data_IF_195831244414
#
_entry.id   IF_195831244414
#
_cell.length_a   1.000
_cell.length_b   1.000
_cell.length_c   1.000
_cell.angle_alpha   90.00
_cell.angle_beta   90.00
_cell.angle_gamma   90.00
#
_symmetry.space_group_name_H-M   'P 1'
#
loop_
_entity.id
_entity.type
_entity.pdbx_description
1 polymer ?
#
# COMPACT_ATOMS: atom_id res chain seq x y z
N UNK A 1 -12.81 10.37 -14.33
CA UNK A 1 -12.40 9.03 -14.20
C UNK A 1 -11.39 8.92 -14.99
N UNK A 2 -9.64 8.51 -14.64
CA UNK A 2 -8.98 8.56 -15.05
C UNK A 2 -8.29 7.06 -14.65
N UNK A 3 -8.23 5.63 -15.25
CA UNK A 3 -7.45 4.55 -14.70
C UNK A 3 -6.60 4.75 -15.19
N UNK A 4 -5.29 5.04 -14.13
CA UNK A 4 -4.00 4.40 -14.07
C UNK A 4 -3.93 3.27 -14.44
N UNK A 5 -3.70 2.34 -15.61
CA UNK A 5 -3.31 1.09 -15.62
C UNK A 5 -1.65 0.97 -15.67
N UNK A 6 -1.34 0.24 -14.87
CA UNK A 6 -0.12 -0.41 -14.63
C UNK A 6 -0.16 -1.41 -15.48
N UNK A 7 0.52 -1.32 -15.94
CA UNK A 7 0.72 -2.39 -17.16
C UNK A 7 1.90 -3.41 -17.03
N UNK A 8 1.50 -4.34 -15.94
CA UNK A 8 2.23 -5.47 -15.76
C UNK A 8 1.31 -6.43 -15.03
N UNK A 9 1.21 -7.87 -15.20
CA UNK A 9 0.27 -8.97 -14.94
C UNK A 9 0.45 -9.20 -13.47
N UNK A 10 0.05 -8.33 -12.60
CA UNK A 10 -0.68 -8.85 -11.13
C UNK A 10 -1.76 -8.66 -10.75
N UNK A 11 -2.80 -9.10 -9.68
CA UNK A 11 -3.94 -8.41 -9.38
C UNK A 11 -3.97 -7.24 -8.76
N UNK A 12 -4.20 -5.84 -9.57
CA UNK A 12 -4.35 -4.75 -8.77
C UNK A 12 -5.21 -4.91 -8.10
N UNK A 13 -5.79 -4.57 -6.94
CA UNK A 13 -6.95 -4.36 -5.89
C UNK A 13 -7.01 -2.79 -6.14
N UNK A 14 -7.92 -2.30 -6.83
CA UNK A 14 -8.45 -1.54 -7.19
C UNK A 14 -9.65 -1.03 -6.00
N UNK A 15 -8.90 -0.25 -4.91
CA UNK A 15 -9.86 0.39 -4.28
C UNK A 15 -10.02 1.90 -4.15
N UNK A 16 -11.40 1.82 -4.56
CA UNK A 16 -12.24 2.72 -4.89
C UNK A 16 -11.58 4.50 -4.76
N UNK A 17 -11.26 5.30 -5.47
CA UNK A 17 -10.65 6.58 -5.80
C UNK A 17 -11.80 7.68 -4.80
N UNK A 18 -11.43 7.70 -3.51
CA UNK A 18 -11.89 8.42 -2.52
C UNK A 18 -10.55 9.45 -2.43
N UNK A 19 -10.30 10.78 -1.71
CA UNK A 19 -9.32 11.42 -1.96
C UNK A 19 -8.18 11.05 -0.12
N UNK A 20 -8.66 10.00 -0.03
CA UNK A 20 -7.90 9.81 1.12
C UNK A 20 -6.59 8.48 0.71
N UNK A 21 -6.36 8.68 -0.60
CA UNK A 21 -5.56 7.83 -1.19
C UNK A 21 -4.38 8.74 -1.71
N UNK A 22 -4.29 9.90 -2.01
CA UNK A 22 -3.46 10.57 -1.91
C UNK A 22 -2.40 10.99 -0.86
N UNK A 23 -1.25 11.06 -0.50
CA UNK A 23 -0.25 11.65 -0.42
C UNK A 23 -0.80 13.52 -0.57
N UNK A 24 -1.11 13.98 0.68
CA UNK A 24 -1.18 15.00 0.69
C UNK A 24 0.39 16.30 -0.06
N UNK A 25 0.53 16.05 -0.38
CA UNK A 25 2.16 16.73 -0.55
C UNK A 25 2.48 16.54 -1.87
N UNK A 26 2.57 15.22 -2.56
CA UNK A 26 3.49 15.09 -3.05
C UNK A 26 3.15 14.10 -4.75
N UNK A 27 1.88 13.98 -5.17
CA UNK A 27 1.08 13.95 -5.85
C UNK A 27 1.84 11.97 -6.26
N UNK A 28 1.64 11.47 -5.26
CA UNK A 28 2.07 9.89 -5.10
C UNK A 28 1.16 9.10 -4.85
N UNK A 29 0.95 7.67 -5.14
CA UNK A 29 -0.02 7.19 -4.74
C UNK A 29 0.61 5.55 -4.10
N UNK A 30 -0.25 5.32 -2.58
CA UNK A 30 -0.24 4.34 -2.04
C UNK A 30 -0.18 3.03 -2.20
N UNK A 31 -0.07 1.90 -2.41
CA UNK A 31 -1.23 0.53 -2.79
C UNK A 31 -0.13 -0.34 -1.72
N UNK A 32 -1.12 -1.44 -1.96
CA UNK A 32 -0.24 -3.10 -1.84
C UNK A 32 -0.43 -4.53 -3.04
N UNK A 33 1.13 -4.59 -3.30
CA UNK A 33 1.11 -5.94 -4.28
C UNK A 33 1.92 -7.14 -3.24
N UNK A 34 2.10 -8.16 -4.33
CA UNK A 34 3.04 -9.27 -4.25
C UNK A 34 3.68 -9.75 -5.15
N UNK A 35 4.44 -8.46 -5.66
CA UNK A 35 5.16 -8.47 -6.90
C UNK A 35 6.45 -8.83 -6.42
N UNK A 36 6.93 -9.32 -5.47
CA UNK A 36 8.17 -9.65 -4.78
C UNK A 36 7.83 -10.69 -4.34
N UNK A 37 6.32 -11.39 -4.06
CA UNK A 37 6.47 -12.78 -3.86
C UNK A 37 5.83 -13.60 -4.65
N UNK A 38 6.75 -14.64 -5.55
CA UNK A 38 6.28 -16.28 -6.52
C UNK A 38 4.89 -16.40 -5.77
N UNK A 39 4.72 -17.11 -4.69
CA UNK A 39 3.95 -17.82 -3.98
C UNK A 39 2.52 -16.95 -3.97
N UNK A 40 2.45 -15.48 -4.19
CA UNK A 40 1.36 -14.44 -4.33
C UNK A 40 0.78 -14.12 -2.75
N UNK A 41 1.25 -14.57 -1.96
CA UNK A 41 0.64 -14.22 -0.08
C UNK A 41 0.93 -13.33 0.52
N UNK A 42 1.94 -13.01 0.10
CA UNK A 42 3.18 -11.90 1.11
C UNK A 42 2.55 -10.90 -0.11
N UNK A 43 1.97 -9.45 0.82
CA UNK A 43 1.90 -8.52 0.41
C UNK A 43 3.07 -7.67 0.90
N UNK A 44 3.49 -6.21 0.33
CA UNK A 44 4.08 -5.07 0.79
C UNK A 44 3.20 -4.06 0.26
N UNK A 45 3.56 -2.82 1.04
CA UNK A 45 3.04 -1.42 0.48
C UNK A 45 4.27 -0.97 -0.65
N UNK A 46 3.76 -0.29 -1.34
CA UNK A 46 4.64 0.50 -2.72
C UNK A 46 4.03 1.83 -2.72
N UNK A 47 4.85 2.96 -3.07
CA UNK A 47 4.72 4.61 -3.29
C UNK A 47 5.06 4.26 -4.44
N UNK A 48 4.45 5.28 -5.77
CA UNK A 48 4.64 5.32 -6.93
C UNK A 48 4.15 6.82 -7.08
N UNK A 49 4.72 7.81 -8.14
CA UNK A 49 3.96 9.04 -8.48
C UNK A 49 3.38 8.87 -9.53
N UNK A 50 2.22 9.49 -9.80
CA UNK A 50 1.18 9.74 -10.28
C UNK A 50 1.18 9.63 -12.05
N UNK A 51 2.53 10.24 -12.24
CA UNK A 51 3.16 9.44 -14.06
C UNK A 51 3.51 7.66 -14.16
N UNK A 52 3.68 7.41 -13.16
CA UNK A 52 4.15 5.82 -13.17
C UNK A 52 5.58 5.87 -13.09
N UNK A 53 6.47 6.71 -12.36
CA UNK A 53 8.14 7.14 -12.18
C UNK A 53 7.95 6.60 -10.78
N UNK A 54 9.22 6.55 -10.02
CA UNK A 54 9.71 6.54 -8.86
C UNK A 54 8.86 5.78 -7.95
N UNK A 55 8.64 4.32 -8.68
CA UNK A 55 8.28 2.92 -7.27
C UNK A 55 9.42 2.52 -6.46
N UNK A 56 8.62 3.08 -5.48
CA UNK A 56 9.35 2.15 -4.52
C UNK A 56 8.79 1.53 -3.43
N UNK A 57 9.66 0.43 -2.42
CA UNK A 57 8.93 -0.72 -1.80
C UNK A 57 8.88 0.41 -0.24
N UNK A 58 7.92 0.14 0.49
CA UNK A 58 7.68 0.96 1.71
C UNK A 58 8.04 0.37 2.67
N UNK A 59 7.09 -1.21 2.92
CA UNK A 59 7.44 -2.58 3.79
C UNK A 59 7.82 -3.26 2.91
N UNK A 60 8.91 -4.08 4.34
CA UNK A 60 9.77 -5.47 3.54
C UNK A 60 9.59 -6.78 4.93
N UNK A 61 7.85 -6.80 5.40
CA UNK A 61 7.42 -7.60 6.19
C UNK A 61 7.81 -9.39 5.55
N UNK A 62 7.90 -10.35 6.15
CA UNK A 62 7.93 -11.26 5.64
C UNK A 62 6.20 -11.99 6.23
N UNK A 63 5.44 -11.19 5.13
CA UNK A 63 4.07 -11.62 5.54
C UNK A 63 2.94 -10.87 5.00
N UNK A 64 1.90 -10.67 5.39
CA UNK A 64 0.61 -9.26 4.34
C UNK A 64 1.17 -8.20 4.83
N UNK A 65 1.58 -6.81 4.25
CA UNK A 65 1.10 -5.70 4.60
C UNK A 65 0.09 -4.94 3.61
N UNK A 66 -1.52 -4.49 3.98
CA UNK A 66 -2.16 -4.08 3.16
C UNK A 66 -3.12 -2.68 3.82
N UNK A 67 -3.84 -2.63 2.66
CA UNK A 67 -5.09 -1.55 3.29
C UNK A 67 -4.25 -0.40 3.58
N UNK A 68 -3.50 0.43 2.62
CA UNK A 68 -2.76 1.63 3.50
C UNK A 68 -3.47 2.75 3.11
N UNK A 69 -4.18 3.53 3.92
CA UNK A 69 -4.87 5.13 3.96
C UNK A 69 -3.62 6.47 4.34
N UNK A 70 -3.63 7.54 3.84
CA UNK A 70 -3.15 8.46 4.97
C UNK A 70 -4.13 9.01 5.68
N UNK A 71 -3.88 9.47 6.36
CA UNK A 71 -5.19 10.51 7.31
C UNK A 71 -4.86 11.66 6.21
N UNK A 72 -5.76 13.03 6.78
CA UNK A 72 -6.32 13.78 5.62
C UNK A 72 -5.45 14.96 5.97
N UNK A 73 -4.45 15.24 6.77
CA UNK A 73 -3.31 15.96 6.55
C UNK A 73 -1.73 15.65 6.14
N UNK A 74 -2.05 14.03 5.48
CA UNK A 74 -1.07 13.27 5.41
C UNK A 74 0.39 13.07 6.40
N UNK A 75 -0.13 13.26 7.62
CA UNK A 75 0.88 12.69 8.86
C UNK A 75 1.13 11.52 9.20
N UNK A 76 -0.01 10.81 8.74
CA UNK A 76 -0.03 9.48 9.46
C UNK A 76 -0.35 8.77 8.24
N UNK A 77 -0.11 7.66 8.48
CA UNK A 77 -0.41 6.41 7.54
C UNK A 77 -0.70 5.21 8.33
N UNK A 78 -2.40 4.98 8.19
CA UNK A 78 -3.08 3.30 8.86
C UNK A 78 -2.48 2.84 7.38
N UNK A 79 -2.31 1.24 7.84
CA UNK A 79 -2.06 -0.14 7.18
C UNK A 79 -2.61 -1.42 7.91
N UNK A 80 -3.14 -2.57 7.60
CA UNK A 80 -3.54 -3.69 8.43
C UNK A 80 -1.84 -4.56 7.61
N UNK A 81 -1.52 -5.44 9.17
CA UNK A 81 -0.62 -6.24 8.98
C UNK A 81 -0.61 -7.39 9.50
N UNK A 82 -0.27 -8.48 9.55
CA UNK A 82 -0.35 -9.55 10.13
C UNK A 82 1.37 -9.97 11.42
N UNK A 83 1.63 -8.42 11.13
CA UNK A 83 2.99 -8.52 12.36
C UNK A 83 2.60 -8.50 13.70
N UNK A 84 3.12 -9.49 14.26
CA UNK A 84 2.41 -9.51 15.78
C UNK A 84 1.22 -10.51 16.07
N UNK A 85 0.74 -11.14 14.75
CA UNK A 85 -0.24 -11.89 14.86
C UNK A 85 -0.14 -12.54 15.99
N UNK A 86 -1.25 -13.42 16.96
CA UNK A 86 -1.41 -14.00 18.07
C UNK A 86 -1.30 -15.99 17.06
N UNK A 87 -2.16 -15.35 16.07
CA UNK A 87 -1.87 -16.80 15.44
C UNK A 87 -1.73 -16.85 13.88
N UNK A 88 -1.20 -17.80 12.95
CA UNK A 88 -0.93 -17.32 11.66
C UNK A 88 -2.43 -17.08 10.79
N UNK A 89 -2.22 -15.56 10.30
CA UNK A 89 -3.07 -14.82 9.51
C UNK A 89 -4.27 -13.96 10.24
N UNK A 90 -3.57 -14.08 11.41
CA UNK A 90 -4.20 -12.73 12.33
C UNK A 90 -4.07 -11.46 11.58
N UNK A 91 -4.84 -10.73 11.78
CA UNK A 91 -4.09 -9.12 11.17
C UNK A 91 -4.28 -7.98 11.86
N UNK A 92 -4.04 -7.22 12.09
CA UNK A 92 -3.29 -6.31 13.24
C UNK A 92 -3.83 -5.01 12.20
N UNK A 93 -4.12 -3.83 13.20
CA UNK A 93 -3.59 -2.23 12.09
C UNK A 93 -2.85 -1.86 12.82
N UNK A 94 -1.94 -1.40 12.01
CA UNK A 94 -1.08 -0.28 12.94
C UNK A 94 -0.87 1.28 12.09
N UNK A 95 -0.44 2.34 12.97
CA UNK A 95 -0.55 3.84 12.26
C UNK A 95 1.00 3.80 12.61
N UNK A 96 1.26 5.26 11.46
CA UNK A 96 2.85 5.59 12.01
C UNK A 96 2.74 7.00 11.32
N UNK A 97 3.88 7.74 12.07
CA UNK A 97 3.74 9.30 11.51
C UNK A 97 4.76 8.99 9.75
N UNK A 98 3.97 10.02 8.98
CA UNK A 98 4.56 10.09 7.77
C UNK A 98 5.34 11.46 7.50
N UNK A 99 6.47 11.04 6.98
CA UNK A 99 7.34 12.31 6.92
C UNK A 99 7.47 12.87 5.25
#
# INVERSE_FOLDING_TARGET
MQTVQIRSKLLTMVLQISDHFFSPKDNQIIFSSNMHDPKGRDFDLYLINIDGTDLERITYFEGFDGFPMFSPNGQYLVFASNRNQNKPGDTNIFICEWK
#
